data_IF_996332079513
#
_entry.id   IF_996332079513
#
_cell.length_a   1.000
_cell.length_b   1.000
_cell.length_c   1.000
_cell.angle_alpha   90.00
_cell.angle_beta   90.00
_cell.angle_gamma   90.00
#
_symmetry.space_group_name_H-M   'P 1'
#
loop_
_entity.id
_entity.type
_entity.pdbx_description
1 polymer ?
#
# COMPACT_ATOMS: atom_id res chain seq x y z
N UNK A 1 -9.84 14.01 -18.22
CA UNK A 1 -8.81 14.24 -17.14
C UNK A 1 -8.43 12.78 -16.86
N UNK A 2 -7.07 12.08 -16.39
CA UNK A 2 -7.15 11.13 -16.10
C UNK A 2 -7.38 11.51 -14.20
N UNK A 3 -8.38 10.97 -13.53
CA UNK A 3 -9.08 10.86 -12.00
C UNK A 3 -7.46 10.60 -11.17
N UNK A 4 -7.75 11.69 -10.31
CA UNK A 4 -6.50 11.70 -9.26
C UNK A 4 -6.58 10.38 -7.89
N UNK A 5 -5.42 10.12 -7.36
CA UNK A 5 -5.30 8.83 -6.42
C UNK A 5 -6.30 8.78 -5.56
N UNK A 6 -6.83 10.36 -4.81
CA UNK A 6 -7.80 10.67 -3.59
C UNK A 6 -9.18 10.50 -3.98
N UNK A 7 -9.43 10.87 -5.47
CA UNK A 7 -10.97 10.43 -6.37
C UNK A 7 -10.93 8.84 -6.45
N UNK A 8 -10.12 8.65 -7.04
CA UNK A 8 -10.35 7.13 -7.27
C UNK A 8 -10.42 6.25 -6.21
N UNK A 9 -9.92 6.76 -5.52
CA UNK A 9 -9.92 5.83 -3.52
C UNK A 9 -11.12 6.30 -2.99
N UNK A 10 -11.73 6.83 -3.00
CA UNK A 10 -13.07 7.50 -2.28
C UNK A 10 -14.29 6.48 -3.37
N UNK A 11 -14.28 6.76 -4.72
CA UNK A 11 -15.29 6.15 -5.38
C UNK A 11 -15.04 4.53 -4.67
N UNK A 12 -13.58 4.05 -5.27
CA UNK A 12 -13.49 2.64 -4.78
C UNK A 12 -13.98 2.17 -3.49
N UNK A 13 -13.72 2.98 -2.33
CA UNK A 13 -14.31 2.85 -1.38
C UNK A 13 -15.52 2.84 -1.26
N UNK A 14 -16.10 3.37 -1.40
CA UNK A 14 -17.81 3.24 -1.95
C UNK A 14 -18.20 1.97 -2.23
N UNK A 15 -17.53 1.64 -3.56
CA UNK A 15 -17.82 0.55 -4.06
C UNK A 15 -17.73 -1.02 -2.96
N UNK A 16 -16.96 -0.95 -2.10
CA UNK A 16 -15.86 -1.10 -1.38
C UNK A 16 -17.22 -1.38 -0.05
N UNK A 17 -17.73 -0.49 0.37
CA UNK A 17 -18.44 -0.19 1.56
C UNK A 17 -19.84 -1.19 1.08
N UNK A 18 -20.33 -0.77 -0.16
CA UNK A 18 -21.65 -1.79 -0.35
C UNK A 18 -21.39 -2.99 -0.51
N UNK A 19 -20.06 -3.48 -1.10
CA UNK A 19 -20.01 -5.26 -1.11
C UNK A 19 -19.84 -5.68 0.81
N UNK A 20 -19.58 -5.28 1.61
CA UNK A 20 -19.71 -5.29 2.86
C UNK A 20 -21.44 -6.10 3.19
N UNK A 21 -22.41 -5.44 2.86
CA UNK A 21 -23.41 -5.71 3.02
C UNK A 21 -23.96 -6.74 1.81
N UNK A 22 -23.62 -7.42 0.94
CA UNK A 22 -23.61 -7.96 -0.45
C UNK A 22 -23.51 -9.55 0.10
N UNK A 23 -22.43 -9.56 1.35
CA UNK A 23 -21.89 -11.01 1.57
C UNK A 23 -20.99 -11.64 0.74
N UNK A 24 -20.21 -10.39 -0.22
CA UNK A 24 -19.56 -10.66 -1.11
C UNK A 24 -18.33 -10.67 -0.31
N UNK A 25 -17.59 -10.18 0.92
CA UNK A 25 -16.65 -10.14 1.76
C UNK A 25 -16.79 -11.39 2.77
N UNK A 26 -15.95 -11.92 3.64
CA UNK A 26 -15.85 -12.54 4.19
C UNK A 26 -14.50 -12.81 5.17
N UNK A 27 -14.28 -12.76 6.61
CA UNK A 27 -13.10 -12.85 6.83
C UNK A 27 -12.46 -14.62 6.18
N UNK A 28 -11.59 -14.35 5.46
CA UNK A 28 -10.93 -14.78 4.68
C UNK A 28 -9.42 -15.43 5.15
N UNK A 29 -8.74 -16.23 4.28
CA UNK A 29 -7.47 -16.64 4.54
C UNK A 29 -6.21 -15.72 5.06
N UNK A 30 -5.44 -15.66 6.25
CA UNK A 30 -4.13 -15.11 6.16
C UNK A 30 -3.20 -15.37 4.80
N UNK A 31 -2.95 -13.98 4.13
CA UNK A 31 -2.71 -14.32 2.92
C UNK A 31 -0.73 -14.11 3.28
N UNK A 32 -0.60 -13.21 4.34
CA UNK A 32 0.86 -12.89 4.69
C UNK A 32 0.70 -12.58 5.99
N UNK A 33 2.25 -12.33 6.74
CA UNK A 33 2.31 -11.57 8.02
C UNK A 33 3.57 -11.01 8.05
N UNK A 34 3.56 -10.14 8.85
CA UNK A 34 5.33 -9.45 9.51
C UNK A 34 4.88 -9.80 10.80
N UNK A 35 5.86 -9.12 11.72
CA UNK A 35 6.57 -9.19 13.25
C UNK A 35 4.81 -8.73 13.86
N UNK A 36 4.55 -7.76 13.66
CA UNK A 36 3.45 -7.12 14.20
C UNK A 36 1.60 -7.15 13.18
N UNK A 37 1.96 -7.21 12.04
CA UNK A 37 0.79 -7.04 10.91
C UNK A 37 0.26 -8.42 10.50
N UNK A 38 -0.99 -8.58 10.41
CA UNK A 38 -1.43 -9.63 9.24
C UNK A 38 -2.40 -9.21 8.14
N UNK A 39 -1.86 -10.04 7.00
CA UNK A 39 -2.24 -9.13 5.97
C UNK A 39 -3.77 -10.42 5.69
N UNK A 40 -4.71 -10.26 5.62
CA UNK A 40 -5.98 -11.23 5.48
C UNK A 40 -6.70 -10.64 4.03
N UNK A 41 -6.77 -11.76 2.82
CA UNK A 41 -7.59 -12.08 1.73
C UNK A 41 -9.16 -12.25 2.24
N UNK A 42 -10.33 -10.89 1.77
CA UNK A 42 -11.34 -10.98 2.42
C UNK A 42 -12.44 -11.22 1.04
N UNK A 43 -12.25 -11.21 -0.06
CA UNK A 43 -12.85 -11.10 -1.35
C UNK A 43 -12.99 -10.35 -2.82
N UNK A 44 -13.03 -10.61 -3.70
CA UNK A 44 -13.55 -9.71 -4.86
C UNK A 44 -14.54 -9.46 -5.33
N UNK A 45 -14.56 -8.26 -6.18
CA UNK A 45 -15.91 -8.01 -6.58
C UNK A 45 -15.48 -7.15 -7.97
N UNK A 46 -16.67 -6.96 -8.74
CA UNK A 46 -16.38 -6.40 -10.44
C UNK A 46 -16.51 -4.60 -10.06
N UNK A 47 -15.53 -4.09 -9.91
CA UNK A 47 -15.43 -2.61 -9.89
C UNK A 47 -15.88 -1.63 -10.98
N UNK A 48 -16.41 -1.21 -11.09
CA UNK A 48 -17.36 -0.25 -12.48
C UNK A 48 -16.46 0.74 -12.63
N UNK A 49 -15.57 1.65 -11.96
CA UNK A 49 -14.94 2.29 -11.47
C UNK A 49 -13.42 1.97 -12.09
N UNK A 50 -12.75 0.73 -12.16
CA UNK A 50 -11.86 0.45 -12.75
C UNK A 50 -11.91 -0.52 -14.32
N UNK A 51 -13.60 -1.14 -14.57
CA UNK A 51 -13.56 -2.33 -15.00
C UNK A 51 -13.51 -3.45 -15.46
N UNK A 52 -12.50 -3.71 -14.12
CA UNK A 52 -12.09 -5.46 -13.35
C UNK A 52 -12.29 -5.12 -12.34
N UNK A 53 -12.11 -6.69 -12.38
CA UNK A 53 -12.25 -7.06 -10.76
C UNK A 53 -11.12 -6.43 -9.70
N UNK A 54 -11.87 -6.14 -8.51
CA UNK A 54 -10.93 -5.64 -7.48
C UNK A 54 -10.61 -6.81 -6.30
N UNK A 55 -9.52 -6.87 -6.04
CA UNK A 55 -9.81 -8.22 -4.91
C UNK A 55 -9.06 -7.10 -3.36
N UNK A 56 -9.98 -7.79 -2.56
CA UNK A 56 -9.98 -6.83 -1.38
C UNK A 56 -9.06 -7.52 -0.16
N UNK A 57 -8.56 -7.06 0.45
CA UNK A 57 -7.96 -7.41 1.75
C UNK A 57 -7.78 -6.91 2.77
N UNK A 58 -7.45 -7.07 4.41
CA UNK A 58 -7.06 -6.28 4.87
C UNK A 58 -5.98 -6.64 5.91
N UNK A 59 -5.19 -5.07 6.19
CA UNK A 59 -4.12 -5.10 7.07
C UNK A 59 -4.33 -4.64 8.88
N UNK A 60 -4.16 -5.94 9.36
CA UNK A 60 -4.95 -5.67 10.93
C UNK A 60 -3.24 -6.03 11.64
N UNK A 61 -3.59 -5.02 12.73
CA UNK A 61 -2.57 -5.56 14.05
C UNK A 61 -2.77 -7.00 14.75
N UNK A 62 -1.98 -7.49 15.03
CA UNK A 62 -1.19 -8.86 15.76
C UNK A 62 -1.55 -8.09 16.89
N UNK A 63 -0.99 -7.02 18.25
CA UNK A 63 -0.46 -6.81 19.02
C UNK A 63 -1.07 -5.58 19.30
N UNK A 64 -2.00 -4.94 19.03
CA UNK A 64 -3.11 -3.76 19.07
C UNK A 64 -2.35 -3.10 19.48
N UNK A 65 -0.98 -2.74 18.54
CA UNK A 65 -0.22 -1.69 18.40
C UNK A 65 -0.84 -0.65 17.02
N UNK A 66 -0.88 0.44 17.34
CA UNK A 66 -1.01 1.73 16.53
C UNK A 66 -1.31 1.42 14.67
N UNK A 67 -2.53 0.87 14.60
CA UNK A 67 -2.98 0.96 13.53
C UNK A 67 -3.65 2.30 12.85
N UNK A 68 -4.34 2.83 14.10
CA UNK A 68 -5.15 4.28 14.40
C UNK A 68 -4.28 5.24 13.79
N UNK A 69 -3.43 5.61 14.42
CA UNK A 69 -2.10 6.60 13.86
C UNK A 69 -1.87 6.47 12.24
N UNK A 70 -1.77 5.19 11.71
CA UNK A 70 -1.25 4.54 10.98
C UNK A 70 -1.51 4.88 9.51
N UNK A 71 -3.04 4.22 9.82
CA UNK A 71 -3.85 4.65 8.55
C UNK A 71 -3.75 5.70 7.80
N UNK A 72 -4.12 6.64 8.60
CA UNK A 72 -4.43 8.44 7.79
C UNK A 72 -2.75 8.91 7.45
N UNK A 73 -1.85 8.42 8.17
CA UNK A 73 -0.64 8.98 7.88
C UNK A 73 -0.11 7.72 6.33
N UNK A 74 -0.25 7.05 6.56
CA UNK A 74 0.28 5.96 5.09
C UNK A 74 -0.31 6.47 4.13
N UNK A 75 -1.79 7.16 4.17
CA UNK A 75 -2.96 7.38 3.22
C UNK A 75 -2.45 8.67 2.81
N UNK A 76 -1.97 9.73 3.56
CA UNK A 76 -0.90 10.70 3.19
C UNK A 76 -0.22 10.46 2.37
N UNK A 77 1.04 9.63 2.64
CA UNK A 77 2.24 9.15 2.12
C UNK A 77 1.55 8.64 0.72
N UNK A 78 1.07 8.06 0.31
CA UNK A 78 0.13 7.60 -0.79
C UNK A 78 -0.30 8.37 -2.19
N UNK A 79 -0.56 9.14 -1.00
CA UNK A 79 -1.47 10.58 -1.92
C UNK A 79 -0.41 11.54 -1.95
N UNK A 80 1.00 11.81 -1.46
CA UNK A 80 2.23 12.57 -1.59
C UNK A 80 2.81 11.49 -3.01
N UNK A 81 3.12 10.43 -3.09
CA UNK A 81 3.62 9.44 -3.49
C UNK A 81 3.10 9.66 -5.33
N UNK A 82 1.41 9.79 -5.33
CA UNK A 82 0.74 9.41 -6.27
C UNK A 82 0.47 10.48 -6.93
N UNK A 83 1.21 12.09 -6.32
CA UNK A 83 0.90 13.60 -7.13
C UNK A 83 1.95 13.53 -7.49
N UNK A 84 2.78 13.18 -6.59
CA UNK A 84 4.56 14.11 -6.92
C UNK A 84 5.57 13.23 -7.97
N UNK A 85 5.00 11.77 -8.27
CA UNK A 85 5.50 10.48 -8.29
C UNK A 85 4.81 9.65 -9.19
N UNK A 86 3.95 10.22 -10.10
CA UNK A 86 3.01 9.71 -10.55
C UNK A 86 3.26 8.15 -11.41
N UNK A 87 4.54 8.05 -11.59
CA UNK A 87 5.81 6.99 -12.26
C UNK A 87 5.33 5.75 -11.63
N UNK A 88 4.95 5.79 -10.30
CA UNK A 88 5.24 5.16 -9.05
C UNK A 88 3.28 4.51 -8.85
N UNK A 89 2.86 5.09 -9.26
CA UNK A 89 0.96 4.78 -9.45
C UNK A 89 0.86 3.27 -9.63
N UNK A 90 1.77 2.25 -10.43
CA UNK A 90 1.15 1.58 -10.25
C UNK A 90 1.64 0.48 -9.43
N UNK A 91 2.36 0.93 -8.26
CA UNK A 91 3.11 0.06 -7.70
C UNK A 91 2.43 0.22 -6.34
N UNK A 92 1.54 1.40 -6.25
CA UNK A 92 0.99 1.94 -5.05
C UNK A 92 -0.34 0.55 -5.26
N UNK A 93 -1.51 0.86 -3.92
CA UNK A 93 -2.09 -0.19 -3.73
C UNK A 93 -3.16 0.57 -4.44
N UNK A 94 -3.90 -0.23 -5.49
CA UNK A 94 -5.72 0.70 -6.07
C UNK A 94 -6.35 1.69 -5.56
N UNK A 95 -6.54 1.26 -4.07
CA UNK A 95 -7.12 2.12 -2.88
C UNK A 95 -6.59 1.61 -1.37
N UNK A 96 -6.99 2.25 -0.67
CA UNK A 96 -6.43 2.34 0.97
C UNK A 96 -7.25 3.07 1.56
N UNK A 97 -8.00 2.30 2.59
CA UNK A 97 -9.31 3.00 3.49
C UNK A 97 -9.03 2.34 5.20
N UNK A 98 -9.52 2.97 5.40
CA UNK A 98 -9.92 2.67 7.45
C UNK A 98 -11.00 2.18 7.08
N UNK A 99 -11.07 0.59 8.02
CA UNK A 99 -12.60 -0.06 8.73
C UNK A 99 -12.28 0.00 9.75
N UNK A 100 -13.76 0.50 10.19
CA UNK A 100 -13.98 1.35 11.89
C UNK A 100 -15.58 0.12 12.25
N UNK A 101 -15.31 -0.49 13.69
CA UNK A 101 -16.03 -1.31 14.10
C UNK A 101 -16.69 -0.46 15.68
N UNK A 102 -17.71 -0.32 15.58
CA UNK A 102 -18.04 0.03 16.93
C UNK A 102 -17.38 1.53 17.35
N UNK A 103 -16.81 2.02 16.20
CA UNK A 103 -16.57 3.58 16.52
C UNK A 103 -15.09 3.15 16.41
N UNK A 104 -14.63 2.70 16.91
CA UNK A 104 -12.41 2.17 17.11
C UNK A 104 -11.99 1.91 15.71
N UNK A 105 -11.10 2.01 14.94
CA UNK A 105 -10.35 1.59 14.03
C UNK A 105 -9.91 0.29 14.05
N UNK A 106 -10.20 -0.45 13.28
CA UNK A 106 -9.87 -2.04 13.58
C UNK A 106 -9.15 -2.48 12.55
N UNK A 107 -9.21 -2.04 11.26
CA UNK A 107 -8.17 -2.69 10.47
C UNK A 107 -8.37 -1.40 9.21
N UNK A 108 -7.11 -1.51 8.09
CA UNK A 108 -6.97 -1.13 6.91
C UNK A 108 -7.57 -1.80 5.88
N UNK A 109 -8.65 -1.28 5.17
CA UNK A 109 -8.89 -1.82 3.79
C UNK A 109 -8.04 -1.47 2.86
N UNK A 110 -7.97 -2.31 2.23
CA UNK A 110 -6.46 -1.96 1.01
C UNK A 110 -6.60 -3.41 -0.46
N UNK A 111 -6.27 -2.91 -1.62
CA UNK A 111 -6.16 -3.92 -2.55
C UNK A 111 -4.80 -5.34 -1.58
N UNK A 112 -5.69 -6.31 -2.51
CA UNK A 112 -5.18 -7.53 -1.86
C UNK A 112 -4.52 -8.17 -2.96
N UNK A 113 -2.93 -7.59 -3.13
CA UNK A 113 -2.10 -8.62 -4.20
C UNK A 113 -1.45 -9.38 -4.20
N UNK A 114 -1.95 -10.24 -3.74
CA UNK A 114 -2.20 -12.22 -3.77
C UNK A 114 -3.47 -12.47 -4.85
N UNK A 115 -4.30 -11.56 -5.47
CA UNK A 115 -5.58 -11.72 -6.02
C UNK A 115 -6.37 -12.81 -5.40
N UNK A 116 -6.67 -12.83 -4.43
CA UNK A 116 -7.25 -14.15 -3.41
C UNK A 116 -6.15 -15.53 -3.68
N UNK A 117 -5.19 -15.04 -3.01
CA UNK A 117 -4.16 -16.54 -2.90
C UNK A 117 -3.68 -16.80 -4.47
N UNK A 118 -4.02 -16.25 -5.33
CA UNK A 118 -3.43 -16.91 -6.51
C UNK A 118 -1.97 -16.18 -6.86
N UNK A 119 -1.89 -15.39 -6.15
CA UNK A 119 -0.32 -14.73 -6.35
C UNK A 119 0.27 -15.23 -4.82
N UNK A 120 1.64 -15.86 -4.96
CA UNK A 120 2.50 -15.20 -3.50
C UNK A 120 3.01 -14.16 -3.66
N UNK A 121 3.02 -13.30 -2.13
CA UNK A 121 3.36 -12.11 -2.30
C UNK A 121 4.59 -12.06 -1.38
N UNK A 122 5.46 -11.96 -1.95
CA UNK A 122 7.11 -12.30 -1.27
C UNK A 122 7.76 -11.05 -0.69
N UNK A 123 8.29 -10.78 0.03
CA UNK A 123 9.15 -9.66 0.72
C UNK A 123 10.22 -9.05 -0.25
N UNK A 124 10.40 -7.90 -0.91
CA UNK A 124 11.49 -7.58 -1.52
C UNK A 124 12.94 -8.34 -0.80
N UNK A 125 13.73 -9.25 -1.43
CA UNK A 125 14.76 -9.69 -0.54
C UNK A 125 16.21 -9.34 -0.31
N UNK A 126 16.47 -7.95 -1.18
CA UNK A 126 17.39 -6.59 -1.36
C UNK A 126 17.68 -5.67 -0.63
N UNK A 127 18.13 -5.77 0.15
CA UNK A 127 18.25 -4.14 1.24
C UNK A 127 18.29 -2.82 0.07
N UNK A 128 17.82 -1.76 0.73
CA UNK A 128 18.16 -0.74 -0.07
C UNK A 128 19.17 -0.20 -0.52
N UNK A 129 20.31 -0.14 0.82
CA UNK A 129 21.92 -0.21 1.00
C UNK A 129 22.65 -1.22 -0.51
N UNK A 130 22.38 -2.27 -0.32
CA UNK A 130 22.74 -3.87 -0.63
C UNK A 130 22.31 -3.92 -2.22
N UNK A 131 22.83 -3.61 -3.47
CA UNK A 131 22.31 -3.90 -4.70
C UNK A 131 23.08 -5.18 -4.48
N UNK A 132 23.18 -6.76 -4.97
CA UNK A 132 23.69 -8.02 -5.25
C UNK A 132 24.13 -7.62 -6.56
N UNK A 133 25.53 -8.26 -6.95
CA UNK A 133 26.04 -8.21 -7.88
C UNK A 133 25.54 -9.16 -8.82
N UNK A 134 25.59 -8.79 -10.50
CA UNK A 134 25.52 -9.74 -10.96
C UNK A 134 25.52 -10.91 -11.16
N UNK A 135 26.72 -11.70 -10.71
CA UNK A 135 26.85 -13.40 -10.58
C UNK A 135 25.27 -13.56 -9.45
N UNK A 136 25.41 -13.29 -8.07
CA UNK A 136 24.41 -13.03 -7.80
C UNK A 136 23.04 -13.19 -8.25
N UNK A 137 22.35 -12.35 -8.68
CA UNK A 137 20.95 -11.82 -9.19
C UNK A 137 21.14 -13.24 -10.57
N UNK A 138 22.21 -13.86 -11.26
CA UNK A 138 22.05 -15.12 -12.13
C UNK A 138 21.71 -15.75 -11.50
N UNK A 139 22.75 -16.37 -9.98
CA UNK A 139 22.30 -17.52 -9.46
C UNK A 139 21.08 -17.54 -9.03
N UNK A 140 20.58 -16.53 -8.29
CA UNK A 140 18.83 -15.98 -7.46
C UNK A 140 18.39 -16.60 -9.05
N UNK A 141 18.19 -16.37 -9.87
CA UNK A 141 17.45 -16.43 -11.07
C UNK A 141 17.60 -18.01 -11.57
N UNK A 142 18.48 -18.71 -11.77
CA UNK A 142 18.62 -20.02 -12.03
C UNK A 142 17.83 -21.05 -10.64
N UNK A 143 17.52 -20.67 -9.67
CA UNK A 143 16.42 -21.00 -8.61
C UNK A 143 15.11 -20.83 -8.87
N UNK A 144 14.60 -20.08 -10.29
CA UNK A 144 13.76 -20.16 -10.58
C UNK A 144 12.23 -19.45 -9.73
N UNK A 145 12.77 -18.81 -9.17
CA UNK A 145 11.86 -17.54 -8.34
C UNK A 145 10.80 -16.72 -8.70
N UNK A 146 11.90 -15.87 -10.14
CA UNK A 146 10.75 -14.58 -10.33
C UNK A 146 12.49 -14.45 -11.46
N UNK A 147 11.66 -13.48 -12.25
CA UNK A 147 12.57 -12.26 -13.46
C UNK A 147 13.21 -11.52 -12.68
N UNK A 148 14.39 -11.51 -12.04
CA UNK A 148 14.78 -10.62 -11.23
C UNK A 148 15.18 -9.38 -11.71
N UNK A 149 15.79 -9.52 -12.64
CA UNK A 149 16.61 -8.76 -14.22
C UNK A 149 15.79 -7.37 -13.91
N UNK A 150 14.56 -7.90 -14.57
CA UNK A 150 13.33 -7.03 -14.62
C UNK A 150 13.02 -6.22 -13.25
N UNK A 151 12.88 -6.62 -12.67
CA UNK A 151 12.45 -5.97 -11.55
C UNK A 151 13.76 -5.32 -11.00
N UNK A 152 15.06 -5.41 -10.89
CA UNK A 152 16.11 -4.62 -10.57
C UNK A 152 15.84 -3.47 -10.90
N UNK A 153 15.54 -3.30 -12.38
CA UNK A 153 15.38 -2.07 -13.01
C UNK A 153 14.46 -1.00 -12.36
N UNK A 154 13.35 -1.56 -11.92
CA UNK A 154 11.88 -1.12 -11.75
C UNK A 154 12.04 -0.92 -10.15
N UNK A 155 13.20 -1.71 -9.42
CA UNK A 155 13.97 -1.12 -8.11
C UNK A 155 14.74 -0.18 -8.09
N UNK A 156 15.53 0.40 -9.01
CA UNK A 156 16.15 0.84 -9.17
C UNK A 156 15.41 2.43 -9.26
N UNK A 157 14.82 2.77 -10.47
CA UNK A 157 13.85 3.45 -10.72
C UNK A 157 12.92 4.09 -9.42
N UNK A 158 12.54 2.87 -8.44
CA UNK A 158 11.85 3.59 -7.43
C UNK A 158 12.54 3.92 -6.57
N UNK A 159 13.83 3.62 -6.55
CA UNK A 159 14.61 4.24 -5.24
C UNK A 159 15.16 5.39 -5.31
N UNK A 160 15.43 6.02 -6.65
CA UNK A 160 16.26 7.41 -7.38
C UNK A 160 14.51 8.06 -6.82
N UNK A 161 13.78 7.74 -7.78
CA UNK A 161 12.22 8.62 -7.39
C UNK A 161 11.86 8.72 -5.61
N UNK A 162 11.65 7.85 -5.11
CA UNK A 162 11.52 8.20 -3.79
C UNK A 162 13.06 8.85 -2.93
N UNK A 163 13.97 8.87 -3.30
CA UNK A 163 14.87 9.93 -2.89
C UNK A 163 14.75 11.00 -3.43
N UNK A 164 14.34 11.11 -4.58
CA UNK A 164 14.05 12.47 -5.12
C UNK A 164 13.36 13.38 -4.09
N UNK A 165 11.96 12.68 -3.77
CA UNK A 165 11.06 13.27 -3.03
C UNK A 165 11.59 13.34 -1.74
N UNK A 166 11.96 12.40 -1.13
CA UNK A 166 12.83 12.29 0.20
C UNK A 166 14.52 12.17 0.58
N UNK A 167 14.81 13.26 0.48
CA UNK A 167 16.28 13.55 0.18
C UNK A 167 17.08 12.33 1.58
N UNK A 168 16.11 12.58 2.51
CA UNK A 168 16.85 11.59 4.02
C UNK A 168 16.90 10.00 3.63
N UNK A 169 16.20 9.72 2.64
CA UNK A 169 16.19 8.51 2.43
C UNK A 169 17.65 8.45 2.11
N UNK A 170 18.91 8.69 1.51
CA UNK A 170 19.77 8.76 0.14
C UNK A 170 20.76 7.99 1.68
N UNK A 171 20.93 8.29 2.79
CA UNK A 171 21.51 8.39 4.33
C UNK A 171 21.21 7.25 4.77
N UNK A 172 19.94 7.12 4.67
CA UNK A 172 19.00 6.10 6.23
C UNK A 172 19.93 4.44 5.94
N UNK A 173 20.06 4.16 7.21
CA UNK A 173 20.44 2.93 6.94
C UNK A 173 19.60 1.96 7.69
N UNK A 174 18.24 2.49 7.33
CA UNK A 174 16.93 1.73 7.57
C UNK A 174 16.71 0.94 6.37
N UNK A 175 16.20 -0.20 6.62
CA UNK A 175 15.83 -1.41 5.65
C UNK A 175 14.57 -1.09 4.83
N UNK A 176 14.59 0.29 3.88
CA UNK A 176 13.08 0.22 3.36
C UNK A 176 13.03 -0.72 2.21
N UNK A 177 13.64 -1.65 2.16
CA UNK A 177 13.23 -2.83 1.49
C UNK A 177 11.62 -3.26 1.93
N UNK A 178 11.23 -3.29 3.50
CA UNK A 178 9.87 -3.43 3.99
C UNK A 178 9.16 -2.85 3.09
N UNK A 179 8.83 -1.85 2.66
CA UNK A 179 8.12 -0.91 2.16
C UNK A 179 7.59 -2.31 0.64
N UNK A 180 8.44 -2.64 0.08
CA UNK A 180 8.21 -3.64 -1.11
C UNK A 180 8.45 -4.67 -1.30
N UNK A 181 7.13 -5.00 -1.81
CA UNK A 181 6.81 -6.36 -2.00
C UNK A 181 7.16 -6.86 -3.70
N UNK A 182 7.19 -8.10 -4.19
CA UNK A 182 6.88 -9.24 -5.09
C UNK A 182 5.49 -9.43 -5.30
N UNK A 183 4.27 -9.22 -6.20
CA UNK A 183 3.02 -10.14 -6.39
C UNK A 183 3.44 -10.08 -8.11
N UNK A 184 2.70 -11.35 -8.52
CA UNK A 184 2.17 -11.31 -9.65
C UNK A 184 3.60 -10.82 -10.97
N UNK A 185 4.59 -11.17 -10.06
CA UNK A 185 6.01 -11.03 -11.27
C UNK A 185 6.36 -9.28 -11.24
N UNK A 186 5.55 -8.36 -10.63
CA UNK A 186 5.82 -6.77 -9.92
C UNK A 186 5.98 -6.39 -8.77
N UNK A 187 7.06 -5.63 -8.84
CA UNK A 187 7.39 -4.80 -7.67
C UNK A 187 6.04 -3.72 -7.29
N UNK A 188 5.84 -4.09 -6.10
CA UNK A 188 4.50 -2.60 -5.14
C UNK A 188 5.15 -2.36 -4.01
N UNK A 189 4.69 -1.14 -3.81
CA UNK A 189 4.54 -0.27 -2.48
C UNK A 189 3.05 -0.92 -1.57
N UNK A 190 3.42 -1.21 0.01
CA UNK A 190 2.85 -1.68 0.67
C UNK A 190 2.49 -1.37 2.24
N UNK A 191 3.64 -1.22 2.65
CA UNK A 191 4.52 -0.31 3.91
C UNK A 191 4.52 1.10 3.66
N UNK A 192 4.20 1.97 4.01
CA UNK A 192 4.77 3.57 3.63
C UNK A 192 5.45 3.91 5.22
N UNK A 193 5.34 3.48 6.37
CA UNK A 193 5.97 3.63 7.54
C UNK A 193 7.34 4.67 7.74
N UNK A 194 7.95 4.19 6.99
CA UNK A 194 9.54 4.48 6.63
C UNK A 194 9.31 6.09 5.81
N UNK A 195 8.49 6.77 5.22
CA UNK A 195 8.57 7.71 4.37
C UNK A 195 8.35 8.63 5.14
N UNK A 196 8.98 10.03 5.14
CA UNK A 196 9.22 11.43 5.69
C UNK A 196 8.89 11.06 6.63
N UNK A 197 10.05 10.21 7.40
CA UNK A 197 10.38 9.95 9.27
C UNK A 197 10.57 11.31 9.83
N UNK A 198 9.47 11.02 10.83
CA UNK A 198 9.30 12.74 11.61
C UNK A 198 8.55 13.44 11.63
N UNK A 199 8.14 13.45 10.01
CA UNK A 199 7.07 14.74 10.05
C UNK A 199 5.82 13.52 10.15
N UNK A 200 4.90 14.71 10.91
CA UNK A 200 3.83 14.76 10.95
C UNK A 200 2.60 15.26 9.22
N UNK A 201 1.37 14.77 9.88
CA UNK A 201 0.61 14.65 8.51
C UNK A 201 1.07 16.57 7.84
N UNK A 202 0.33 17.50 8.93
CA UNK A 202 0.62 18.56 8.50
C UNK A 202 2.35 19.16 8.05
N UNK A 203 3.22 18.12 8.59
CA UNK A 203 4.59 18.51 8.07
C UNK A 203 4.74 18.14 6.84
N UNK A 204 4.39 16.94 6.50
CA UNK A 204 4.00 16.01 5.08
C UNK A 204 3.25 17.12 4.21
N UNK A 205 2.28 17.63 4.35
CA UNK A 205 1.56 18.84 3.25
C UNK A 205 2.31 19.79 3.29
N UNK A 206 2.95 20.48 4.17
CA UNK A 206 3.80 21.85 3.92
C UNK A 206 4.92 21.35 2.99
N UNK A 207 6.00 20.68 3.66
CA UNK A 207 6.34 20.14 2.20
C UNK A 207 6.28 19.40 0.68
N UNK A 208 5.32 19.12 0.88
CA UNK A 208 4.93 18.42 -0.46
C UNK A 208 3.53 18.35 -0.41
N UNK A 209 2.77 19.59 -1.11
CA UNK A 209 1.77 19.80 -0.96
C UNK A 209 0.74 19.31 -2.22
N UNK A 210 -0.35 18.70 -1.86
CA UNK A 210 -1.12 17.84 -2.89
C UNK A 210 -2.51 19.10 -2.80
N UNK A 211 -3.53 18.08 -3.81
CA UNK A 211 -4.71 18.87 -3.96
C UNK A 211 -5.90 19.05 -3.08
N UNK A 212 -5.57 19.06 -1.54
CA UNK A 212 -6.05 19.12 -0.44
C UNK A 212 -5.72 20.06 0.86
N UNK A 213 -5.96 20.72 1.37
CA UNK A 213 -5.40 21.42 2.79
C UNK A 213 -5.30 19.92 3.95
N UNK A 214 -4.21 20.12 5.03
CA UNK A 214 -4.57 19.02 5.98
C UNK A 214 -5.97 19.07 6.61
N UNK A 215 -6.53 19.91 6.83
CA UNK A 215 -8.05 20.08 7.53
C UNK A 215 -9.25 19.63 6.35
N UNK A 216 -8.86 19.90 5.38
CA UNK A 216 -9.42 19.32 4.27
C UNK A 216 -9.35 17.55 3.61
N UNK A 217 -8.11 16.83 4.13
CA UNK A 217 -7.40 15.83 3.63
C UNK A 217 -8.22 15.10 5.21
N UNK A 218 -7.98 15.68 6.58
CA UNK A 218 -9.23 15.13 7.80
C UNK A 218 -10.22 14.56 7.53
N UNK A 219 -10.83 15.93 7.02
CA UNK A 219 -12.64 15.72 6.60
C UNK A 219 -12.54 14.35 5.45
N UNK A 220 -11.89 14.22 4.76
CA UNK A 220 -11.38 13.61 3.79
C UNK A 220 -11.43 11.87 4.47
N UNK A 221 -10.24 11.77 4.86
CA UNK A 221 -10.43 10.56 5.87
C UNK A 221 -11.47 9.98 6.88
N UNK A 222 -12.07 11.22 7.44
CA UNK A 222 -13.52 10.66 8.23
C UNK A 222 -14.63 10.15 7.64
N UNK A 223 -14.62 10.91 6.22
CA UNK A 223 -16.05 10.85 5.30
C UNK A 223 -15.88 9.31 4.78
N UNK A 224 -14.72 8.89 4.75
CA UNK A 224 -14.01 7.62 3.64
C UNK A 224 -14.06 6.53 4.49
N UNK A 225 -14.64 6.25 5.88
CA UNK A 225 -14.17 5.56 6.77
C UNK A 225 -15.24 4.25 6.74
N UNK A 226 -14.86 3.06 6.22
CA UNK A 226 -16.06 2.01 6.00
C UNK A 226 -16.34 1.54 7.47
N UNK A 227 -17.41 1.58 7.85
CA UNK A 227 -18.29 0.81 9.03
C UNK A 227 -18.96 -0.28 8.62
N UNK A 228 -18.33 -1.57 9.23
CA UNK A 228 -18.80 -3.02 8.97
C UNK A 228 -18.80 -3.99 10.15
N UNK A 229 -19.35 -4.78 10.50
CA UNK A 229 -18.90 -5.65 11.32
C UNK A 229 -19.04 -6.86 10.23
N UNK A 230 -17.37 -7.57 9.82
CA UNK A 230 -17.20 -8.60 8.83
C UNK A 230 -17.72 -9.93 9.26
N UNK A 231 -18.63 -10.40 9.18
CA UNK A 231 -19.03 -11.95 9.43
C UNK A 231 -17.71 -12.88 9.61
#
# INVERSE_FOLDING_TARGET
>A
MSMNYLERNELILQEVGEQFHTHAFRRGREVGQSHAIRFTAIGSYPSSVLGHDIHVGLKESIQGEELETRSDLELARIAVIAKHQPFLASALPVFYGCLTENGERTAIVMEDFSQGEKYKVKQWPYRWANIPSMSELLEAQKQGDMDYFSLLNSWLVFKEKLIHMDQGLEHEDYDLTSMCFTANNRLRLGDFDKLFFYRSMEQIFTDFPIDLTFEEFVEYTRRNQLRANLP
#
